data_IF_967769576041
#
_entry.id   IF_967769576041
#
_cell.length_a   1.000
_cell.length_b   1.000
_cell.length_c   1.000
_cell.angle_alpha   90.00
_cell.angle_beta   90.00
_cell.angle_gamma   90.00
#
_symmetry.space_group_name_H-M   'P 1'
#
loop_
_entity.id
_entity.type
_entity.pdbx_description
1 polymer ?
#
# COMPACT_ATOMS: atom_id res chain seq x y z
N UNK A 1 -4.88 -32.86 -7.04
CA UNK A 1 -3.60 -32.56 -6.84
C UNK A 1 -2.67 -32.66 -7.66
N UNK A 2 -2.35 -33.91 -7.92
CA UNK A 2 -1.04 -34.15 -9.20
C UNK A 2 -1.50 -33.58 -10.19
N UNK A 3 -2.67 -33.78 -10.73
CA UNK A 3 -2.81 -32.33 -12.23
C UNK A 3 -1.96 -31.19 -11.87
N UNK A 4 -2.58 -30.73 -10.52
CA UNK A 4 -1.89 -29.18 -9.81
C UNK A 4 -1.07 -29.02 -10.15
N UNK A 5 0.02 -30.43 -9.07
CA UNK A 5 1.46 -30.51 -8.97
C UNK A 5 2.13 -29.99 -10.20
N UNK A 6 1.63 -30.62 -11.11
CA UNK A 6 2.57 -30.92 -12.87
C UNK A 6 1.99 -29.43 -13.54
N UNK A 7 0.52 -28.59 -13.60
CA UNK A 7 1.01 -27.15 -13.80
C UNK A 7 1.56 -26.40 -13.36
N UNK A 8 1.91 -26.37 -11.92
CA UNK A 8 2.85 -25.86 -10.59
C UNK A 8 4.24 -25.50 -11.33
N UNK A 9 4.69 -26.78 -11.58
CA UNK A 9 6.18 -27.42 -12.16
C UNK A 9 6.26 -26.83 -13.42
N UNK A 10 5.20 -26.94 -14.24
CA UNK A 10 5.04 -26.25 -15.91
C UNK A 10 5.30 -25.04 -15.45
N UNK A 11 4.68 -24.16 -14.83
CA UNK A 11 4.46 -22.69 -14.89
C UNK A 11 5.78 -22.22 -13.97
N UNK A 12 6.39 -22.95 -13.26
CA UNK A 12 7.75 -22.34 -12.66
C UNK A 12 8.78 -22.74 -13.26
N UNK A 13 9.06 -23.76 -14.70
CA UNK A 13 9.74 -24.09 -15.17
C UNK A 13 9.36 -22.42 -16.46
N UNK A 14 8.58 -22.14 -17.07
CA UNK A 14 8.69 -21.04 -17.64
C UNK A 14 8.66 -19.64 -17.18
N UNK A 15 8.48 -19.28 -14.88
CA UNK A 15 8.35 -18.31 -15.07
C UNK A 15 8.63 -16.83 -14.84
N UNK A 16 10.55 -17.22 -15.61
CA UNK A 16 11.17 -16.36 -16.00
C UNK A 16 11.28 -15.15 -16.83
N UNK A 17 10.71 -16.08 -17.90
CA UNK A 17 10.30 -15.34 -19.33
C UNK A 17 9.17 -14.55 -19.13
N UNK A 18 8.87 -14.50 -18.35
CA UNK A 18 6.89 -13.35 -17.94
C UNK A 18 8.10 -12.03 -16.55
N UNK A 19 8.66 -12.41 -15.83
CA UNK A 19 9.45 -11.79 -15.02
C UNK A 19 11.13 -11.92 -15.19
N UNK A 20 11.61 -11.40 -16.34
CA UNK A 20 12.61 -11.36 -16.47
C UNK A 20 13.45 -10.60 -15.84
N UNK A 21 13.12 -9.08 -14.90
CA UNK A 21 13.81 -8.35 -14.12
C UNK A 21 13.81 -8.31 -12.77
N UNK A 22 12.95 -9.44 -12.28
CA UNK A 22 12.18 -9.74 -11.18
C UNK A 22 11.26 -8.73 -10.37
N UNK A 23 10.95 -7.81 -11.35
CA UNK A 23 9.56 -7.10 -11.18
C UNK A 23 9.41 -7.38 -9.84
N UNK A 24 8.50 -8.40 -9.85
CA UNK A 24 7.69 -8.98 -8.38
C UNK A 24 8.08 -9.00 -7.61
N UNK A 25 7.68 -7.87 -6.33
CA UNK A 25 8.36 -8.05 -5.16
C UNK A 25 8.84 -9.14 -4.59
N UNK A 26 10.13 -9.10 -4.05
CA UNK A 26 10.81 -10.28 -3.44
C UNK A 26 11.18 -11.32 -4.49
N UNK A 27 10.80 -11.26 -6.13
CA UNK A 27 11.06 -12.49 -6.76
C UNK A 27 12.71 -12.60 -6.93
N UNK A 28 13.49 -11.07 -7.23
CA UNK A 28 14.99 -10.90 -7.09
C UNK A 28 15.83 -11.71 -5.70
N UNK A 29 15.17 -12.02 -4.56
CA UNK A 29 15.87 -12.73 -3.62
C UNK A 29 15.27 -14.30 -3.72
N UNK A 30 15.15 -15.32 -4.43
CA UNK A 30 14.96 -16.50 -4.59
C UNK A 30 15.04 -16.93 -6.43
N UNK A 31 14.96 -15.48 -7.03
CA UNK A 31 15.35 -16.23 -8.98
C UNK A 31 14.30 -16.84 -8.85
N UNK A 32 13.33 -17.25 -8.78
CA UNK A 32 12.21 -18.33 -8.97
C UNK A 32 13.16 -19.58 -9.00
N UNK A 33 13.97 -19.74 -8.07
CA UNK A 33 14.85 -21.23 -7.88
C UNK A 33 14.21 -21.67 -6.91
N UNK A 34 13.84 -23.50 -6.95
CA UNK A 34 13.48 -24.24 -6.18
C UNK A 34 14.68 -25.51 -6.20
N UNK A 35 15.00 -25.65 -4.98
CA UNK A 35 15.73 -26.69 -4.67
C UNK A 35 15.03 -28.37 -4.54
N UNK A 36 15.93 -29.01 -3.80
CA UNK A 36 15.74 -30.59 -3.83
C UNK A 36 13.99 -30.63 -3.16
N UNK A 37 13.74 -31.75 -3.69
CA UNK A 37 12.73 -32.65 -2.68
C UNK A 37 13.36 -33.17 -1.39
N UNK A 38 11.69 -32.99 -0.46
CA UNK A 38 12.34 -33.96 0.77
C UNK A 38 11.91 -35.13 0.59
N UNK A 39 12.66 -36.25 1.34
CA UNK A 39 11.74 -37.07 1.37
C UNK A 39 10.27 -37.31 2.27
N UNK A 40 9.63 -38.33 2.08
CA UNK A 40 8.35 -39.04 3.03
C UNK A 40 8.99 -39.08 4.69
N UNK A 41 10.04 -39.82 4.85
CA UNK A 41 11.02 -40.20 6.00
C UNK A 41 11.16 -38.21 6.89
N UNK A 42 11.85 -37.32 5.51
CA UNK A 42 12.29 -36.54 6.44
C UNK A 42 11.35 -35.45 6.56
N UNK A 43 10.16 -36.14 6.52
CA UNK A 43 8.33 -35.15 6.60
C UNK A 43 8.02 -35.47 7.56
N UNK A 44 8.36 -37.36 8.01
CA UNK A 44 7.85 -38.29 9.53
C UNK A 44 8.31 -37.39 10.41
N UNK A 45 9.57 -37.43 9.89
CA UNK A 45 10.54 -37.07 11.56
C UNK A 45 10.66 -35.68 11.97
N UNK A 46 10.20 -34.91 10.84
CA UNK A 46 9.62 -33.29 11.19
C UNK A 46 8.27 -33.71 11.95
N UNK A 47 7.95 -34.05 11.75
CA UNK A 47 6.22 -34.39 12.18
C UNK A 47 6.50 -34.64 13.32
N UNK A 48 7.04 -35.69 13.69
CA UNK A 48 7.33 -36.49 14.78
C UNK A 48 8.11 -35.72 15.71
N UNK A 49 9.17 -34.75 15.30
CA UNK A 49 9.87 -33.80 16.12
C UNK A 49 9.00 -33.02 17.13
N UNK A 50 8.01 -32.22 16.29
CA UNK A 50 7.12 -31.17 16.86
C UNK A 50 5.28 -31.48 17.38
N UNK A 51 5.38 -33.40 17.07
CA UNK A 51 3.88 -33.41 17.26
C UNK A 51 2.63 -32.57 16.30
N UNK A 52 3.27 -32.09 15.05
CA UNK A 52 2.36 -31.62 14.07
C UNK A 52 1.66 -32.80 12.87
N UNK A 53 0.75 -32.43 12.35
CA UNK A 53 0.69 -32.97 11.21
C UNK A 53 0.30 -31.93 9.78
N UNK A 54 1.15 -32.20 8.88
CA UNK A 54 1.29 -31.13 7.87
C UNK A 54 -0.07 -31.08 7.11
N UNK A 55 -0.62 -30.31 6.68
CA UNK A 55 -1.37 -29.93 5.77
C UNK A 55 -1.11 -30.61 4.24
N UNK A 56 -1.80 -31.57 3.90
CA UNK A 56 -1.34 -32.94 3.01
C UNK A 56 -1.42 -31.97 1.76
N UNK A 57 -2.13 -30.64 0.78
CA UNK A 57 -0.64 -29.68 -0.24
C UNK A 57 0.08 -29.26 0.26
N UNK A 58 0.61 -29.21 1.49
CA UNK A 58 1.80 -28.49 1.68
C UNK A 58 3.25 -29.61 2.10
N UNK A 59 2.33 -30.71 1.89
CA UNK A 59 3.66 -32.00 2.25
C UNK A 59 3.81 -32.08 0.60
N UNK A 60 2.62 -32.57 -0.01
CA UNK A 60 2.86 -32.34 -1.53
C UNK A 60 3.79 -31.71 -2.88
N UNK A 61 3.78 -30.33 -1.83
CA UNK A 61 4.54 -29.37 -2.45
C UNK A 61 6.26 -29.60 -2.22
N UNK A 62 6.34 -29.97 -0.46
CA UNK A 62 7.25 -29.93 -0.48
C UNK A 62 8.65 -31.44 -0.89
N UNK A 63 7.49 -32.66 -1.14
CA UNK A 63 7.87 -34.03 -2.11
C UNK A 63 7.74 -33.69 -3.11
N UNK A 64 7.07 -33.18 -3.67
CA UNK A 64 7.01 -33.10 -5.22
C UNK A 64 7.51 -32.42 -6.44
N UNK A 65 7.21 -30.74 -5.71
CA UNK A 65 8.36 -29.76 -6.14
C UNK A 65 9.72 -29.64 -5.85
N UNK A 66 9.69 -29.00 -4.59
CA UNK A 66 11.17 -28.82 -3.92
C UNK A 66 11.01 -28.26 -2.75
N UNK A 67 12.13 -27.96 -2.18
CA UNK A 67 12.23 -27.28 -0.57
C UNK A 67 13.68 -26.50 -0.65
N UNK A 68 13.92 -25.66 0.04
CA UNK A 68 14.80 -24.62 -0.39
C UNK A 68 15.40 -24.26 -1.41
N UNK A 69 16.22 -23.41 -1.43
CA UNK A 69 17.18 -22.33 -2.70
C UNK A 69 18.69 -22.62 -2.40
N UNK A 70 19.15 -22.85 -3.56
CA UNK A 70 20.72 -23.11 -3.70
C UNK A 70 21.74 -22.26 -4.28
N UNK A 71 20.88 -20.56 -4.58
CA UNK A 71 21.45 -19.41 -5.08
C UNK A 71 21.63 -18.81 -3.55
N UNK A 72 22.66 -18.21 -3.74
CA UNK A 72 23.74 -17.21 -2.66
C UNK A 72 22.52 -15.97 -1.86
N UNK A 73 21.78 -15.66 -3.03
CA UNK A 73 20.57 -14.42 -3.09
C UNK A 73 19.95 -14.69 -2.40
N UNK A 74 19.59 -16.24 -2.28
CA UNK A 74 18.14 -16.77 -1.42
C UNK A 74 17.96 -16.44 -0.08
N UNK A 75 16.91 -15.50 0.19
CA UNK A 75 16.60 -14.96 1.52
C UNK A 75 16.59 -16.64 2.64
N UNK A 76 16.85 -16.38 4.08
CA UNK A 76 17.05 -17.51 4.32
C UNK A 76 16.88 -19.11 4.01
N UNK A 77 17.78 -18.98 2.34
CA UNK A 77 17.47 -20.17 1.38
C UNK A 77 16.38 -20.64 1.21
N UNK A 78 15.03 -19.92 1.34
CA UNK A 78 13.82 -19.81 0.64
C UNK A 78 13.67 -20.51 -0.46
N UNK A 79 12.82 -21.65 -1.00
CA UNK A 79 12.23 -21.46 -2.06
C UNK A 79 11.23 -20.82 -3.21
N UNK A 80 11.42 -20.43 -4.54
CA UNK A 80 10.68 -19.69 -4.71
C UNK A 80 9.45 -19.88 -4.38
N UNK A 81 8.85 -18.53 -3.86
CA UNK A 81 7.29 -18.74 -3.66
C UNK A 81 7.03 -16.88 -3.63
N UNK A 82 5.82 -16.21 -2.83
CA UNK A 82 5.52 -15.41 -2.73
C UNK A 82 6.52 -14.38 -1.78
N UNK A 83 7.05 -13.12 -2.30
CA UNK A 83 7.60 -12.42 -1.40
C UNK A 83 9.17 -12.86 -1.11
N UNK A 84 9.83 -13.03 -0.07
CA UNK A 84 11.25 -13.80 0.21
C UNK A 84 10.86 -15.23 -0.40
N UNK A 85 9.93 -15.84 -0.62
CA UNK A 85 10.16 -17.11 -1.05
C UNK A 85 9.38 -18.05 0.11
N UNK A 86 9.51 -19.12 0.27
CA UNK A 86 8.69 -20.63 1.31
C UNK A 86 9.92 -20.97 2.08
N UNK A 87 10.69 -20.42 3.18
CA UNK A 87 11.34 -21.26 4.16
C UNK A 87 11.49 -22.73 3.47
N UNK A 88 12.76 -23.22 3.94
CA UNK A 88 12.92 -24.95 4.12
C UNK A 88 12.62 -25.09 5.55
N UNK A 89 11.94 -26.42 5.26
CA UNK A 89 11.28 -27.12 6.03
C UNK A 89 12.23 -27.32 7.62
N UNK A 90 11.33 -27.17 8.62
CA UNK A 90 12.76 -27.20 9.69
C UNK A 90 13.37 -25.69 10.19
N UNK A 91 13.16 -24.18 8.86
CA UNK A 91 14.12 -23.15 9.21
C UNK A 91 13.03 -22.06 9.58
N UNK A 92 13.38 -21.18 10.17
CA UNK A 92 12.56 -19.95 10.39
C UNK A 92 11.13 -20.32 11.79
N UNK A 93 11.16 -21.60 12.15
CA UNK A 93 10.33 -22.25 13.15
C UNK A 93 9.61 -20.37 14.14
N UNK A 94 10.63 -19.73 14.11
CA UNK A 94 10.80 -18.91 15.15
C UNK A 94 10.51 -17.69 14.66
N UNK A 95 10.17 -17.05 13.55
CA UNK A 95 9.74 -15.86 13.13
C UNK A 95 8.28 -15.59 13.88
N UNK A 96 8.11 -16.06 14.53
CA UNK A 96 6.82 -15.02 15.27
C UNK A 96 7.27 -14.69 16.79
N UNK A 97 8.84 -15.00 16.85
CA UNK A 97 9.25 -14.24 17.82
C UNK A 97 8.74 -15.48 19.30
N UNK A 98 8.80 -16.31 18.46
CA UNK A 98 8.26 -17.97 19.46
C UNK A 98 9.48 -18.56 19.99
N UNK A 99 10.64 -19.05 21.03
CA UNK A 99 11.72 -19.67 21.03
C UNK A 99 10.97 -20.83 21.33
N UNK A 100 10.11 -21.64 21.91
CA UNK A 100 9.59 -23.08 22.21
C UNK A 100 8.72 -23.31 21.03
N UNK A 101 8.96 -23.75 20.09
CA UNK A 101 8.31 -24.17 18.38
C UNK A 101 7.19 -25.35 19.11
N UNK A 102 7.78 -26.16 19.48
CA UNK A 102 7.28 -27.76 20.06
C UNK A 102 5.90 -27.23 20.91
N UNK A 103 6.31 -26.65 21.80
CA UNK A 103 5.09 -25.78 22.33
C UNK A 103 3.99 -25.32 21.66
N UNK A 104 4.33 -24.30 20.85
CA UNK A 104 3.54 -23.61 20.24
C UNK A 104 2.60 -24.17 19.15
N UNK A 105 3.19 -24.95 18.52
CA UNK A 105 2.88 -25.92 17.60
C UNK A 105 1.94 -27.02 18.32
N UNK A 106 1.56 -27.14 19.51
CA UNK A 106 0.87 -28.17 20.16
C UNK A 106 -0.83 -27.41 20.70
N UNK A 107 -0.62 -26.03 20.70
CA UNK A 107 -1.97 -25.53 20.62
C UNK A 107 -2.70 -25.35 19.57
N UNK A 108 -3.93 -25.30 19.95
CA UNK A 108 -5.09 -25.25 18.33
C UNK A 108 -5.21 -23.47 18.14
N UNK A 109 -5.39 -23.43 16.78
CA UNK A 109 -5.04 -22.25 16.06
C UNK A 109 -6.76 -21.89 16.33
N UNK A 110 -6.46 -20.45 17.53
CA UNK A 110 -7.80 -19.61 17.08
C UNK A 110 -8.16 -18.79 16.54
N UNK A 111 -7.12 -18.30 15.42
CA UNK A 111 -7.73 -17.64 14.41
C UNK A 111 -8.74 -17.91 13.40
N UNK A 112 -9.53 -16.94 13.24
CA UNK A 112 -10.55 -16.95 12.29
C UNK A 112 -10.94 -15.97 11.57
N UNK A 113 -11.48 -16.31 9.95
CA UNK A 113 -11.16 -14.48 9.24
C UNK A 113 -12.28 -14.38 9.31
N UNK A 114 -13.62 -14.38 10.00
CA UNK A 114 -14.63 -13.75 10.57
C UNK A 114 -14.45 -12.76 11.99
N UNK A 115 -13.16 -12.73 12.56
CA UNK A 115 -13.40 -12.03 13.73
C UNK A 115 -13.63 -10.75 13.87
N UNK A 116 -14.20 -10.03 14.47
CA UNK A 116 -14.23 -8.41 14.57
C UNK A 116 -13.25 -8.05 15.34
N UNK A 117 -12.81 -6.91 14.69
CA UNK A 117 -11.73 -5.55 15.82
C UNK A 117 -11.88 -5.85 17.39
N UNK A 118 -12.95 -6.03 18.01
CA UNK A 118 -13.17 -6.20 19.28
C UNK A 118 -12.58 -7.39 19.66
N UNK A 119 -12.75 -8.60 18.89
CA UNK A 119 -12.38 -9.98 19.78
C UNK A 119 -10.59 -9.84 19.11
N UNK A 120 -10.28 -9.46 17.95
CA UNK A 120 -8.58 -9.22 17.92
C UNK A 120 -8.00 -8.17 18.86
N UNK A 121 -8.66 -7.23 19.03
CA UNK A 121 -7.96 -6.56 20.22
C UNK A 121 -7.87 -6.93 21.60
N UNK A 122 -9.33 -7.96 21.84
CA UNK A 122 -9.05 -8.80 22.72
C UNK A 122 -8.27 -9.82 22.90
N UNK A 123 -7.75 -10.15 22.12
CA UNK A 123 -6.83 -11.55 22.04
C UNK A 123 -5.52 -10.73 21.79
N UNK A 124 -5.03 -9.62 21.03
CA UNK A 124 -4.11 -9.29 21.08
C UNK A 124 -3.34 -7.96 22.02
N UNK A 125 -3.53 -7.92 22.92
CA UNK A 125 -4.08 -7.07 23.98
C UNK A 125 -3.41 -7.88 25.05
N UNK A 126 -4.15 -9.22 25.17
CA UNK A 126 -3.58 -9.79 26.27
C UNK A 126 -2.29 -10.56 26.42
N UNK A 127 -1.80 -10.26 25.10
CA UNK A 127 -0.14 -10.65 24.56
C UNK A 127 0.79 -9.71 25.44
N UNK A 128 0.87 -8.38 25.44
CA UNK A 128 1.08 -7.17 26.13
C UNK A 128 1.04 -6.79 27.80
N UNK A 129 0.82 -7.71 28.64
CA UNK A 129 1.24 -7.98 29.48
C UNK A 129 2.41 -7.91 30.17
N UNK A 130 2.53 -6.98 31.47
CA UNK A 130 4.40 -7.19 31.87
C UNK A 130 4.00 -7.84 33.51
N UNK A 131 4.55 -8.10 33.25
CA UNK A 131 4.95 -9.06 35.21
C UNK A 131 4.20 -10.43 35.40
N UNK A 132 3.66 -10.57 34.24
CA UNK A 132 3.00 -12.18 34.17
C UNK A 132 4.32 -13.26 34.28
N UNK A 133 3.42 -14.64 34.81
CA UNK A 133 4.43 -15.52 34.60
C UNK A 133 4.65 -16.25 33.09
N UNK A 134 6.05 -16.68 33.36
CA UNK A 134 6.53 -17.47 31.97
C UNK A 134 4.80 -18.29 31.86
N UNK A 135 4.70 -19.24 32.26
CA UNK A 135 3.68 -19.97 31.79
C UNK A 135 2.31 -19.20 31.43
N UNK A 136 1.93 -18.39 31.61
CA UNK A 136 0.86 -17.57 31.82
C UNK A 136 1.02 -16.85 30.53
N UNK A 137 2.57 -16.55 30.19
CA UNK A 137 2.77 -15.93 28.69
C UNK A 137 2.85 -16.68 27.29
N UNK A 138 3.04 -18.05 28.19
CA UNK A 138 3.01 -19.12 26.92
C UNK A 138 1.71 -19.45 26.54
N UNK A 139 0.92 -19.18 27.37
CA UNK A 139 -0.47 -19.82 26.91
C UNK A 139 -0.84 -18.34 26.31
N UNK A 140 -0.94 -17.43 26.82
CA UNK A 140 -1.56 -15.95 25.72
C UNK A 140 -0.97 -16.10 24.47
N UNK A 141 0.59 -16.14 24.37
CA UNK A 141 0.65 -16.50 22.88
C UNK A 141 0.70 -17.59 22.31
N UNK A 142 0.24 -18.37 22.47
CA UNK A 142 -0.55 -19.82 22.11
C UNK A 142 -1.66 -19.42 21.56
N UNK A 143 -2.22 -18.72 22.40
CA UNK A 143 -4.01 -18.43 22.02
C UNK A 143 -3.76 -17.69 20.69
N UNK A 144 -2.53 -17.26 20.89
CA UNK A 144 -2.36 -15.85 19.30
C UNK A 144 -1.88 -16.63 18.14
N UNK A 145 -0.15 -17.72 18.34
CA UNK A 145 0.47 -18.37 17.50
C UNK A 145 0.03 -19.64 17.50
N UNK A 146 -1.00 -20.68 18.31
CA UNK A 146 -0.90 -21.56 18.38
C UNK A 146 -1.59 -21.93 17.08
N UNK A 147 -0.86 -23.62 16.45
CA UNK A 147 -1.32 -24.64 15.39
C UNK A 147 -0.59 -23.25 13.98
N UNK A 148 0.00 -22.27 14.08
CA UNK A 148 0.61 -22.20 13.10
C UNK A 148 1.90 -22.79 12.82
N UNK A 149 1.92 -22.65 11.79
CA UNK A 149 4.03 -22.72 11.27
C UNK A 149 4.10 -21.64 10.50
N UNK A 150 5.39 -21.15 10.67
CA UNK A 150 5.81 -20.19 9.83
C UNK A 150 6.45 -20.85 8.78
N UNK A 151 6.20 -20.06 7.40
CA UNK A 151 6.84 -20.52 6.13
C UNK A 151 7.54 -19.81 4.96
N UNK A 152 7.18 -18.44 5.68
CA UNK A 152 8.29 -17.43 4.87
C UNK A 152 7.72 -15.60 5.59
N UNK A 153 8.49 -14.44 5.33
CA UNK A 153 7.98 -13.25 5.33
C UNK A 153 7.88 -12.26 4.75
N UNK A 154 7.04 -11.10 4.47
CA UNK A 154 6.53 -10.28 3.74
C UNK A 154 7.82 -8.98 3.89
N UNK A 155 8.10 -9.18 4.67
CA UNK A 155 9.40 -8.04 5.55
C UNK A 155 8.26 -7.18 6.33
N UNK A 156 8.79 -6.21 6.85
CA UNK A 156 7.79 -5.13 7.70
C UNK A 156 7.38 -5.78 8.59
N UNK A 157 8.01 -6.63 9.61
CA UNK A 157 7.44 -7.30 10.30
C UNK A 157 6.17 -8.28 10.23
N UNK A 158 5.88 -8.71 8.91
CA UNK A 158 4.71 -9.47 8.53
C UNK A 158 5.43 -11.34 8.15
N UNK A 159 4.78 -12.25 8.88
CA UNK A 159 4.78 -13.17 8.96
C UNK A 159 3.67 -13.95 8.04
N UNK A 160 4.41 -14.97 7.21
CA UNK A 160 3.28 -15.72 6.48
C UNK A 160 3.68 -16.82 6.96
N UNK A 161 2.31 -17.17 7.38
CA UNK A 161 1.78 -18.45 8.55
C UNK A 161 0.85 -19.63 7.67
N UNK A 162 1.29 -21.34 7.31
CA UNK A 162 0.29 -22.16 7.41
C UNK A 162 -0.21 -22.55 8.20
N UNK A 163 -1.88 -22.77 8.36
CA UNK A 163 -2.27 -23.30 9.72
C UNK A 163 -2.59 -24.52 9.74
N UNK A 164 -2.20 -25.40 10.78
CA UNK A 164 -1.89 -26.80 11.24
C UNK A 164 -3.21 -27.57 11.26
N UNK A 165 -3.88 -26.84 12.42
CA UNK A 165 -5.05 -26.96 13.34
C UNK A 165 -6.05 -26.60 13.05
N UNK A 166 -7.49 -26.58 13.08
CA UNK A 166 -8.81 -26.35 13.21
C UNK A 166 -9.75 -26.21 11.97
N UNK A 167 -10.63 -25.22 11.99
CA UNK A 167 -11.39 -25.31 10.68
C UNK A 167 -10.88 -24.82 9.24
N UNK A 168 -9.50 -23.55 9.58
CA UNK A 168 -8.46 -23.55 8.27
C UNK A 168 -7.90 -23.99 8.03
N UNK A 169 -7.34 -25.13 8.60
CA UNK A 169 -6.17 -26.04 8.12
C UNK A 169 -5.87 -26.08 6.99
N UNK A 170 -4.64 -25.60 6.63
CA UNK A 170 -4.00 -25.97 4.71
C UNK A 170 -4.34 -24.51 4.62
N UNK A 171 -4.95 -23.47 5.02
CA UNK A 171 -4.73 -22.48 4.91
C UNK A 171 -3.81 -21.21 5.00
N UNK A 172 -3.55 -20.16 4.23
CA UNK A 172 -2.67 -19.29 4.42
C UNK A 172 -2.94 -18.27 5.73
N UNK A 173 -2.47 -17.97 6.53
CA UNK A 173 -2.51 -16.25 7.41
C UNK A 173 -1.42 -15.43 7.27
N UNK A 174 -1.55 -13.99 7.24
CA UNK A 174 -0.97 -13.25 6.79
C UNK A 174 -0.72 -12.74 8.78
N UNK A 175 0.38 -12.42 9.32
CA UNK A 175 0.62 -12.25 10.57
C UNK A 175 1.36 -11.17 11.30
N UNK A 176 0.84 -9.85 11.77
CA UNK A 176 1.50 -8.62 12.00
C UNK A 176 0.88 -8.16 13.64
N UNK A 177 2.24 -7.47 14.58
CA UNK A 177 1.38 -6.74 15.92
C UNK A 177 1.05 -5.96 15.90
N UNK A 178 0.94 -5.37 14.80
CA UNK A 178 -0.30 -3.65 14.64
C UNK A 178 -1.16 -4.19 14.20
N UNK A 179 -1.84 -5.15 13.32
CA UNK A 179 -2.79 -5.13 12.84
C UNK A 179 -4.03 -6.28 12.71
N UNK A 180 -4.96 -7.28 12.06
CA UNK A 180 -5.71 -8.48 12.27
C UNK A 180 -5.33 -9.02 11.09
N UNK A 181 -5.28 -10.19 11.59
CA UNK A 181 -4.47 -11.36 10.60
C UNK A 181 -4.99 -11.30 9.27
N UNK A 182 -4.31 -11.13 8.08
CA UNK A 182 -5.17 -11.04 7.30
C UNK A 182 -5.05 -13.04 6.34
N UNK A 183 -6.30 -13.57 5.80
CA UNK A 183 -6.55 -14.49 5.64
C UNK A 183 -6.35 -14.66 4.10
N UNK A 184 -5.60 -15.53 3.76
CA UNK A 184 -5.18 -15.77 1.95
C UNK A 184 -6.63 -15.88 1.34
N UNK A 185 -6.90 -15.72 0.56
CA UNK A 185 -8.73 -16.08 0.05
C UNK A 185 -8.40 -17.71 -0.45
N UNK A 186 -7.65 -18.35 -0.85
CA UNK A 186 -7.36 -19.66 -1.15
C UNK A 186 -7.50 -20.66 0.23
N UNK A 187 -7.76 -21.79 -0.17
CA UNK A 187 -8.74 -22.58 0.69
C UNK A 187 -7.04 -23.66 0.95
N UNK A 188 -6.76 -23.27 0.22
CA UNK A 188 -5.13 -24.39 0.30
C UNK A 188 -3.63 -23.58 0.41
N UNK A 189 -3.04 -23.85 0.20
CA UNK A 189 -1.11 -23.98 0.45
C UNK A 189 -1.48 -23.67 -1.47
N UNK A 190 -1.60 -24.79 -2.02
CA UNK A 190 -1.23 -24.97 -3.78
C UNK A 190 -1.78 -24.38 -3.84
N UNK A 191 -3.33 -24.12 -3.93
CA UNK A 191 -4.34 -22.89 -4.55
C UNK A 191 -3.45 -21.57 -4.52
N UNK A 192 -3.13 -21.18 -3.31
CA UNK A 192 -2.65 -19.81 -2.99
C UNK A 192 -1.60 -19.57 -3.84
N UNK A 193 -0.33 -20.50 -3.81
CA UNK A 193 1.16 -21.00 -4.67
C UNK A 193 1.00 -20.88 -6.10
N UNK A 194 -0.28 -21.89 -6.94
CA UNK A 194 -0.16 -21.88 -7.85
C UNK A 194 -1.39 -20.78 -8.85
N UNK A 195 -1.92 -19.42 -7.59
CA UNK A 195 -2.48 -17.81 -8.00
C UNK A 195 -1.55 -17.68 -7.84
N UNK A 196 -0.24 -17.06 -6.98
CA UNK A 196 0.50 -16.51 -7.74
C UNK A 196 1.19 -16.59 -8.61
N UNK A 197 1.61 -18.08 -8.98
CA UNK A 197 2.36 -18.05 -10.43
C UNK A 197 1.37 -17.72 -11.62
N UNK A 198 0.23 -17.70 -11.11
CA UNK A 198 -0.82 -17.59 -12.06
C UNK A 198 -1.02 -16.00 -12.67
N UNK A 199 -1.11 -15.10 -11.54
CA UNK A 199 -0.83 -13.47 -11.69
C UNK A 199 0.52 -13.30 -12.02
N UNK A 200 1.19 -14.06 -11.50
CA UNK A 200 2.70 -13.06 -12.71
C UNK A 200 3.05 -13.45 -14.18
N UNK A 201 2.10 -14.97 -14.68
CA UNK A 201 2.06 -15.56 -15.84
C UNK A 201 1.03 -14.22 -16.67
N UNK A 202 -0.05 -13.83 -15.73
CA UNK A 202 -1.14 -12.68 -16.27
C UNK A 202 -0.04 -11.31 -16.75
N UNK A 203 0.71 -10.97 -15.90
CA UNK A 203 1.29 -9.48 -15.50
C UNK A 203 0.88 -8.72 -14.35
N UNK A 204 -0.11 -9.52 -13.89
CA UNK A 204 -1.03 -8.86 -13.00
C UNK A 204 0.06 -8.64 -11.74
N UNK A 205 0.99 -9.32 -11.65
CA UNK A 205 1.89 -8.70 -10.33
C UNK A 205 3.52 -8.33 -11.06
N UNK A 206 3.59 -7.89 -12.37
CA UNK A 206 4.82 -7.83 -13.01
C UNK A 206 4.45 -6.30 -13.32
N UNK A 207 3.46 -5.56 -13.19
CA UNK A 207 2.75 -4.22 -13.63
C UNK A 207 3.52 -3.60 -13.08
N UNK A 208 3.73 -2.20 -12.84
CA UNK A 208 4.19 -1.09 -11.95
C UNK A 208 3.65 -0.71 -11.39
N UNK A 209 2.39 -0.71 -11.04
CA UNK A 209 1.48 -0.28 -10.51
C UNK A 209 0.50 -1.53 -9.22
N UNK A 210 1.51 -2.73 -9.70
CA UNK A 210 1.10 -4.46 -8.96
C UNK A 210 0.99 -3.85 -7.36
N UNK A 211 -0.25 -4.35 -6.95
CA UNK A 211 -0.24 -4.71 -5.68
C UNK A 211 0.15 -5.82 -4.81
N UNK A 212 0.13 -5.62 -3.55
CA UNK A 212 0.60 -7.15 -2.50
C UNK A 212 -0.08 -8.34 -2.99
N UNK A 213 0.27 -9.22 -3.37
CA UNK A 213 0.05 -10.79 -3.46
C UNK A 213 -0.64 -11.68 -2.50
N UNK A 214 -2.37 -11.70 -2.59
CA UNK A 214 -2.92 -12.10 -1.73
C UNK A 214 -3.57 -11.94 -0.93
N UNK A 215 -3.81 -10.39 -0.98
CA UNK A 215 -4.53 -9.57 -0.21
C UNK A 215 -5.59 -9.37 -0.56
N UNK A 216 -5.90 -9.57 -1.87
CA UNK A 216 -7.35 -9.17 -2.83
C UNK A 216 -7.81 -10.63 -3.26
N UNK A 217 -9.23 -10.70 -3.73
CA UNK A 217 -9.48 -11.69 -4.01
C UNK A 217 -9.34 -12.01 -5.31
N UNK A 218 -8.41 -13.15 -6.15
CA UNK A 218 -8.09 -13.34 -7.03
C UNK A 218 -9.12 -14.21 -8.34
N UNK A 219 -8.79 -14.86 -9.40
CA UNK A 219 -9.02 -15.32 -10.63
C UNK A 219 -9.48 -14.39 -11.83
N UNK A 220 -9.56 -14.93 -12.97
CA UNK A 220 -9.65 -13.98 -14.48
C UNK A 220 -10.48 -12.24 -13.88
N UNK A 221 -10.39 -12.01 -14.83
CA UNK A 221 -11.73 -10.37 -14.93
C UNK A 221 -12.58 -10.74 -15.19
N UNK A 222 -13.13 -11.98 -15.75
CA UNK A 222 -14.37 -12.66 -15.91
C UNK A 222 -14.80 -12.97 -14.67
N UNK A 223 -14.13 -14.25 -14.08
CA UNK A 223 -14.86 -14.84 -13.08
C UNK A 223 -14.80 -13.97 -11.90
N UNK A 224 -14.28 -12.89 -11.48
CA UNK A 224 -14.28 -11.85 -10.68
C UNK A 224 -15.61 -10.87 -10.92
N UNK A 225 -15.77 -10.62 -12.74
CA UNK A 225 -16.98 -9.83 -12.96
C UNK A 225 -18.89 -10.08 -12.92
N UNK A 226 -18.06 -11.98 -12.94
CA UNK A 226 -19.60 -12.65 -12.88
C UNK A 226 -19.99 -12.78 -11.51
N UNK A 227 -18.98 -12.91 -10.52
CA UNK A 227 -19.08 -12.66 -8.97
C UNK A 227 -19.73 -11.48 -8.77
N UNK A 228 -19.34 -9.94 -8.80
CA UNK A 228 -19.48 -9.03 -8.65
C UNK A 228 -21.03 -8.74 -9.36
N UNK A 229 -21.91 -9.95 -10.35
CA UNK A 229 -22.97 -9.29 -11.07
C UNK A 229 -24.24 -10.34 -9.85
N UNK A 230 -23.67 -11.72 -9.37
CA UNK A 230 -23.88 -12.41 -8.61
C UNK A 230 -24.58 -12.25 -7.50
N UNK A 231 -23.82 -11.61 -6.89
CA UNK A 231 -24.01 -10.75 -5.47
C UNK A 231 -24.87 -10.12 -5.34
N UNK A 232 -25.82 -9.67 -4.55
CA UNK A 232 -26.19 -8.70 -3.52
C UNK A 232 -25.64 -7.66 -2.48
N UNK A 233 -24.82 -8.63 -2.19
CA UNK A 233 -24.14 -7.76 -0.86
C UNK A 233 -23.18 -6.63 -1.42
N UNK A 234 -23.58 -5.36 -0.79
CA UNK A 234 -22.40 -4.35 -1.41
C UNK A 234 -21.27 -4.65 -0.89
N UNK A 235 -20.61 -5.06 0.18
CA UNK A 235 -19.30 -5.37 1.12
C UNK A 235 -18.84 -6.49 -0.01
N UNK A 236 -19.64 -7.51 -0.78
CA UNK A 236 -18.63 -8.39 -1.46
C UNK A 236 -18.45 -7.87 -2.74
N UNK A 237 -18.97 -7.29 -3.27
CA UNK A 237 -19.27 -6.59 -4.43
C UNK A 237 -18.15 -5.58 -4.53
N UNK A 238 -18.12 -4.92 -3.37
CA UNK A 238 -16.67 -4.03 -3.21
C UNK A 238 -15.60 -4.99 -3.13
N UNK A 239 -15.25 -6.24 -2.93
CA UNK A 239 -14.17 -7.15 -2.73
C UNK A 239 -14.08 -7.90 -4.03
N UNK A 240 -14.87 -8.20 -4.94
CA UNK A 240 -15.07 -8.25 -6.38
C UNK A 240 -14.15 -7.32 -7.46
N UNK A 241 -14.96 -5.85 -6.96
CA UNK A 241 -13.96 -5.00 -7.77
C UNK A 241 -12.61 -4.55 -7.67
N UNK A 242 -12.29 -4.43 -5.92
CA UNK A 242 -11.12 -4.53 -5.86
C UNK A 242 -10.06 -5.42 -5.93
N UNK A 243 -10.50 -6.86 -6.45
CA UNK A 243 -9.81 -7.83 -6.80
C UNK A 243 -9.94 -7.23 -8.93
N UNK A 244 -10.52 -7.11 -9.08
CA UNK A 244 -10.67 -6.68 -10.47
C UNK A 244 -9.84 -5.35 -10.81
N UNK A 245 -9.78 -4.65 -9.88
CA UNK A 245 -8.64 -3.49 -9.87
C UNK A 245 -6.90 -3.41 -9.99
N UNK A 246 -6.69 -4.83 -9.39
CA UNK A 246 -5.87 -5.26 -9.38
C UNK A 246 -5.16 -5.43 -10.93
N UNK A 247 -6.01 -6.00 -11.77
CA UNK A 247 -6.11 -6.67 -13.02
C UNK A 247 -5.35 -5.68 -13.50
N UNK A 248 -4.05 -6.16 -14.46
CA UNK A 248 -3.16 -5.41 -15.72
C UNK A 248 -4.09 -4.77 -16.88
N UNK A 249 -4.64 -5.37 -17.54
CA UNK A 249 -5.98 -4.89 -18.74
C UNK A 249 -7.32 -5.74 -18.54
N UNK A 250 -8.18 -5.00 -19.02
CA UNK A 250 -9.75 -5.21 -19.04
C UNK A 250 -9.98 -5.64 -20.53
N UNK A 251 -10.69 -6.73 -20.62
CA UNK A 251 -11.03 -6.95 -21.99
C UNK A 251 -11.99 -5.51 -22.56
N UNK A 252 -12.24 -5.55 -23.79
CA UNK A 252 -13.26 -4.20 -24.38
C UNK A 252 -14.88 -3.74 -23.64
N UNK A 253 -15.10 -5.71 -24.20
CA UNK A 253 -16.45 -6.34 -23.44
C UNK A 253 -16.26 -6.05 -22.20
N UNK A 254 -15.79 -6.49 -21.28
CA UNK A 254 -15.60 -6.09 -19.71
C UNK A 254 -16.34 -4.47 -19.43
N UNK A 255 -15.36 -3.75 -20.23
CA UNK A 255 -15.04 -2.33 -19.85
C UNK A 255 -16.21 -1.37 -20.66
N UNK A 256 -17.48 -2.06 -21.88
CA UNK A 256 -18.67 -1.78 -21.62
C UNK A 256 -20.10 -2.26 -21.07
N UNK A 257 -19.31 -3.09 -20.55
CA UNK A 257 -20.20 -3.39 -19.19
C UNK A 257 -20.61 -3.36 -17.72
N UNK A 258 -19.10 -2.66 -17.63
CA UNK A 258 -18.64 -1.93 -16.26
C UNK A 258 -19.49 -0.19 -16.72
N UNK A 259 -19.41 0.35 -17.99
CA UNK A 259 -19.93 1.30 -18.68
C UNK A 259 -21.49 1.16 -18.32
N UNK A 260 -21.87 0.51 -19.03
CA UNK A 260 -23.63 -0.28 -18.21
C UNK A 260 -24.05 0.32 -17.01
N UNK A 261 -22.78 -0.13 -16.05
CA UNK A 261 -23.44 -0.57 -14.73
C UNK A 261 -23.16 0.53 -13.86
N UNK A 262 -22.03 1.17 -13.97
CA UNK A 262 -21.93 2.64 -13.54
C UNK A 262 -23.48 3.25 -13.36
N UNK A 263 -24.01 3.55 -14.37
CA UNK A 263 -25.52 3.97 -13.56
C UNK A 263 -26.55 3.80 -12.55
N UNK A 264 -26.50 2.31 -12.39
CA UNK A 264 -27.42 1.92 -12.02
C UNK A 264 -26.77 1.08 -10.48
N UNK A 265 -25.46 1.75 -10.25
CA UNK A 265 -24.50 0.92 -9.04
C UNK A 265 -25.24 2.30 -7.89
N UNK A 266 -25.06 1.72 -6.29
CA UNK A 266 -24.75 2.35 -4.98
C UNK A 266 -23.76 3.10 -5.08
N UNK A 267 -23.23 4.20 -4.57
CA UNK A 267 -22.46 5.65 -4.59
C UNK A 267 -21.02 4.94 -4.41
N UNK A 268 -21.46 4.13 -3.76
CA UNK A 268 -19.96 3.25 -3.07
C UNK A 268 -19.28 2.14 -3.84
N UNK A 269 -19.96 1.34 -4.90
CA UNK A 269 -19.80 0.88 -6.59
C UNK A 269 -19.77 1.52 -7.53
N UNK A 270 -20.01 2.71 -7.52
CA UNK A 270 -20.42 3.70 -8.59
C UNK A 270 -18.73 4.37 -8.36
N UNK A 271 -18.16 4.66 -7.51
CA UNK A 271 -16.72 5.04 -7.45
C UNK A 271 -15.68 4.17 -7.36
N UNK A 272 -16.38 2.81 -7.12
CA UNK A 272 -15.26 1.50 -7.54
C UNK A 272 -14.81 1.51 -9.10
N UNK A 273 -15.88 1.19 -9.50
CA UNK A 273 -16.09 0.68 -11.29
C UNK A 273 -15.82 2.16 -12.08
N UNK A 274 -15.91 3.49 -10.87
CA UNK A 274 -15.08 4.62 -12.08
C UNK A 274 -13.38 4.54 -11.97
N UNK A 275 -13.18 3.98 -10.55
CA UNK A 275 -11.75 4.15 -10.64
C UNK A 275 -11.43 2.62 -11.41
N UNK A 276 -11.89 1.73 -11.71
CA UNK A 276 -11.62 0.59 -12.53
C UNK A 276 -11.31 1.18 -14.19
N UNK A 277 -13.04 1.85 -14.61
CA UNK A 277 -13.21 2.68 -15.54
C UNK A 277 -11.50 3.89 -15.74
N UNK A 278 -11.14 4.29 -14.94
CA UNK A 278 -10.45 5.74 -15.21
C UNK A 278 -8.95 4.86 -15.14
N UNK A 279 -8.59 3.89 -14.67
CA UNK A 279 -7.61 3.16 -15.10
C UNK A 279 -7.53 2.37 -16.09
N UNK A 280 -8.38 1.60 -16.79
CA UNK A 280 -8.18 1.20 -18.20
C UNK A 280 -8.44 1.71 -19.16
N UNK A 281 -9.92 2.91 -19.49
CA UNK A 281 -9.92 3.49 -20.36
C UNK A 281 -10.56 5.15 -19.85
N UNK A 282 -9.74 5.95 -19.43
CA UNK A 282 -10.02 7.14 -18.96
C UNK A 282 -10.91 7.94 -19.75
N UNK A 283 -10.65 8.36 -20.90
CA UNK A 283 -11.30 8.61 -21.98
C UNK A 283 -12.63 8.30 -21.79
N UNK A 284 -13.35 7.31 -21.46
CA UNK A 284 -14.51 6.50 -21.42
C UNK A 284 -15.12 6.77 -19.45
N UNK A 285 -14.53 7.56 -18.87
CA UNK A 285 -14.36 7.79 -17.63
C UNK A 285 -14.95 9.03 -17.45
N UNK A 286 -14.73 9.81 -18.81
CA UNK A 286 -14.80 11.23 -18.82
C UNK A 286 -16.25 12.00 -18.15
N UNK A 287 -17.39 11.57 -18.88
CA UNK A 287 -18.85 12.16 -18.42
C UNK A 287 -18.86 11.77 -17.43
N UNK A 288 -18.79 10.57 -16.33
CA UNK A 288 -19.22 10.06 -15.48
C UNK A 288 -18.07 10.88 -14.42
N UNK A 289 -17.10 11.28 -14.39
CA UNK A 289 -16.23 11.81 -13.78
C UNK A 289 -16.59 13.82 -14.00
N UNK A 290 -17.25 14.12 -14.82
CA UNK A 290 -17.58 15.27 -14.77
C UNK A 290 -19.26 15.70 -14.14
N UNK A 291 -19.83 14.41 -14.18
CA UNK A 291 -20.68 14.49 -13.52
C UNK A 291 -20.98 14.61 -12.05
N UNK A 292 -19.73 13.75 -11.57
CA UNK A 292 -19.33 13.08 -9.91
C UNK A 292 -18.25 14.38 -9.30
N UNK A 293 -18.23 15.35 -10.52
CA UNK A 293 -17.30 16.62 -9.68
C UNK A 293 -18.01 17.51 -8.80
N UNK A 294 -19.43 17.52 -9.07
CA UNK A 294 -20.19 18.01 -8.31
C UNK A 294 -20.77 17.15 -6.53
N UNK A 295 -20.30 16.12 -6.54
CA UNK A 295 -20.57 15.31 -5.01
C UNK A 295 -19.75 14.89 -4.77
N UNK A 296 -18.49 14.42 -5.67
CA UNK A 296 -17.37 13.92 -5.35
C UNK A 296 -15.65 14.17 -5.70
N UNK A 297 -16.09 15.36 -5.46
CA UNK A 297 -14.61 16.58 -6.32
C UNK A 297 -13.23 15.58 -5.78
N UNK A 298 -13.03 15.12 -4.55
CA UNK A 298 -11.89 14.26 -4.21
C UNK A 298 -11.92 12.99 -5.49
N UNK A 299 -12.50 12.48 -5.45
CA UNK A 299 -12.58 10.70 -5.89
C UNK A 299 -12.22 11.74 -7.64
N UNK A 300 -12.98 12.33 -7.68
CA UNK A 300 -12.36 12.63 -9.39
C UNK A 300 -11.11 13.53 -9.85
N UNK A 301 -10.70 14.09 -8.88
CA UNK A 301 -9.37 14.83 -9.38
C UNK A 301 -8.38 13.66 -8.63
N UNK A 302 -8.68 13.01 -8.20
CA UNK A 302 -7.91 11.67 -7.75
C UNK A 302 -7.45 10.42 -9.02
N UNK A 303 -8.65 10.32 -9.57
CA UNK A 303 -8.70 9.92 -11.26
C UNK A 303 -7.89 10.70 -12.06
N UNK A 304 -8.02 11.86 -11.98
CA UNK A 304 -7.63 12.77 -12.87
C UNK A 304 -5.72 12.71 -12.78
N UNK A 305 -5.44 12.78 -11.47
CA UNK A 305 -4.33 12.86 -11.06
C UNK A 305 -3.03 11.69 -11.69
N UNK A 306 -4.10 10.42 -11.19
CA UNK A 306 -3.46 8.92 -11.28
C UNK A 306 -3.68 8.40 -12.87
N UNK A 307 -4.33 8.79 -13.76
CA UNK A 307 -4.59 8.24 -14.81
C UNK A 307 -5.12 9.33 -16.21
N UNK A 308 -4.95 10.57 -15.59
CA UNK A 308 -5.73 11.16 -16.52
C UNK A 308 -4.31 12.07 -17.15
N UNK A 309 -4.39 11.67 -18.52
CA UNK A 309 -2.93 12.23 -19.54
C UNK A 309 -2.70 13.26 -19.88
N UNK A 310 -4.22 14.10 -20.58
CA UNK A 310 -4.26 15.61 -20.69
C UNK A 310 -4.62 16.11 -19.86
N UNK A 311 -4.11 16.83 -18.60
CA UNK A 311 -4.96 17.63 -17.65
C UNK A 311 -5.23 18.83 -17.83
N UNK A 312 -4.59 20.04 -18.92
CA UNK A 312 -5.53 20.62 -19.54
C UNK A 312 -6.56 20.72 -20.01
N UNK A 313 -6.95 19.58 -20.26
CA UNK A 313 -8.77 18.84 -20.45
C UNK A 313 -9.50 20.00 -19.81
N UNK A 314 -8.84 19.68 -17.70
CA UNK A 314 -9.83 19.90 -16.82
C UNK A 314 -9.86 21.17 -16.45
N UNK A 315 -9.04 21.75 -16.60
CA UNK A 315 -8.85 23.81 -16.25
C UNK A 315 -10.23 24.23 -16.66
N UNK A 316 -11.24 24.34 -17.45
CA UNK A 316 -12.41 24.70 -16.60
C UNK A 316 -13.15 24.13 -15.66
N UNK A 317 -13.34 22.62 -15.15
CA UNK A 317 -13.61 22.14 -14.26
C UNK A 317 -12.60 23.14 -12.47
N UNK A 318 -11.52 22.69 -12.69
CA UNK A 318 -10.65 23.44 -11.91
C UNK A 318 -10.76 25.17 -11.36
N UNK A 319 -11.04 26.01 -12.86
CA UNK A 319 -11.79 27.24 -12.85
C UNK A 319 -12.96 27.18 -11.90
N UNK A 320 -14.03 26.57 -11.83
CA UNK A 320 -15.13 26.79 -11.46
C UNK A 320 -15.13 26.29 -10.25
N UNK A 321 -14.51 25.08 -9.81
CA UNK A 321 -14.08 24.87 -8.42
C UNK A 321 -13.48 25.95 -7.33
N UNK A 322 -12.01 26.41 -8.01
CA UNK A 322 -11.20 27.24 -7.05
C UNK A 322 -11.88 28.42 -6.03
N UNK A 323 -12.76 28.88 -6.08
CA UNK A 323 -13.68 29.48 -4.77
C UNK A 323 -14.44 28.65 -4.04
N UNK A 324 -14.43 27.30 -3.83
CA UNK A 324 -14.92 26.57 -3.36
C UNK A 324 -13.99 26.05 -1.94
N UNK A 325 -14.42 26.57 -0.96
CA UNK A 325 -13.99 25.54 0.58
C UNK A 325 -13.54 24.25 0.86
N UNK A 326 -12.22 23.83 0.59
CA UNK A 326 -11.74 22.50 0.26
C UNK A 326 -10.90 22.32 1.76
N UNK A 327 -11.65 20.81 1.72
CA UNK A 327 -10.88 20.45 3.09
C UNK A 327 -9.03 19.90 2.79
N UNK A 328 -8.35 19.54 3.42
CA UNK A 328 -7.02 19.20 3.44
C UNK A 328 -6.60 18.84 1.99
N UNK A 329 -7.20 17.25 2.03
CA UNK A 329 -6.86 15.95 0.74
C UNK A 329 -7.28 16.56 -0.15
N UNK A 330 -8.69 17.33 -0.40
CA UNK A 330 -9.60 17.48 -1.54
C UNK A 330 -8.19 18.55 -2.22
N UNK A 331 -7.88 19.46 -1.30
CA UNK A 331 -7.01 20.75 -2.14
C UNK A 331 -5.91 20.23 -2.40
N UNK A 332 -5.47 19.32 -1.73
CA UNK A 332 -3.93 18.76 -2.11
C UNK A 332 -3.85 18.32 -3.65
N UNK A 333 -4.93 17.35 -3.86
CA UNK A 333 -4.96 16.95 -5.27
C UNK A 333 -5.41 17.86 -6.21
N UNK A 334 -6.16 19.34 -5.57
CA UNK A 334 -6.70 20.16 -6.33
C UNK A 334 -5.35 20.17 -7.06
N UNK A 335 -4.46 20.70 -6.10
CA UNK A 335 -3.43 21.77 -6.36
C UNK A 335 -2.32 20.81 -7.16
N UNK A 336 -1.95 19.17 -7.29
CA UNK A 336 -1.43 18.23 -7.95
C UNK A 336 -1.62 18.35 -9.77
N UNK A 337 -3.29 18.33 -9.73
CA UNK A 337 -3.96 18.72 -11.38
C UNK A 337 -3.64 19.79 -11.86
N UNK A 338 -3.74 20.60 -10.75
CA UNK A 338 -3.81 22.60 -11.44
C UNK A 338 -2.32 22.61 -12.00
N UNK A 339 -1.30 22.28 -11.33
CA UNK A 339 0.25 22.28 -11.71
C UNK A 339 0.37 22.09 -13.26
N UNK A 340 0.11 20.56 -12.98
CA UNK A 340 -0.35 19.70 -14.73
C UNK A 340 -1.01 20.50 -15.52
N UNK A 341 -2.12 21.51 -15.37
CA UNK A 341 -3.28 21.73 -16.22
C UNK A 341 -2.75 23.15 -16.83
N UNK A 342 -1.78 23.96 -16.14
CA UNK A 342 -1.33 24.77 -16.58
C UNK A 342 -0.32 25.47 -16.24
N UNK A 343 0.39 26.28 -16.58
CA UNK A 343 1.80 26.96 -16.24
C UNK A 343 1.14 28.15 -15.41
N UNK A 344 -0.14 28.76 -15.58
CA UNK A 344 -0.18 30.17 -14.88
C UNK A 344 -1.22 29.60 -13.96
N UNK A 345 -0.85 29.27 -12.89
CA UNK A 345 -1.88 28.11 -11.82
C UNK A 345 -1.84 28.97 -10.47
N UNK A 346 -1.34 30.41 -10.55
CA UNK A 346 -0.94 31.02 -9.17
C UNK A 346 -2.53 31.89 -9.14
N UNK A 347 -2.89 32.18 -9.70
CA UNK A 347 -4.16 32.95 -9.81
C UNK A 347 -5.30 32.10 -9.11
N UNK A 348 -4.95 30.76 -9.28
CA UNK A 348 -6.51 29.76 -9.11
C UNK A 348 -5.99 29.36 -7.30
N UNK A 349 -5.03 29.46 -7.00
CA UNK A 349 -4.29 28.69 -5.85
C UNK A 349 -4.99 30.28 -4.55
N UNK A 350 -5.51 31.07 -4.69
CA UNK A 350 -6.27 32.20 -3.29
C UNK A 350 -6.75 31.79 -2.69
N UNK A 351 -7.45 30.89 -2.63
CA UNK A 351 -8.62 30.42 -1.36
C UNK A 351 -7.74 29.81 -0.92
N UNK A 352 -6.90 28.69 -1.21
CA UNK A 352 -5.73 27.78 -0.07
C UNK A 352 -4.97 28.67 0.38
N UNK A 353 -4.46 30.05 -0.57
CA UNK A 353 -3.64 30.86 1.12
C UNK A 353 -4.44 31.39 1.67
N UNK A 354 -5.38 31.63 1.45
CA UNK A 354 -6.51 32.57 2.77
C UNK A 354 -7.45 31.53 3.27
N UNK A 355 -6.93 30.12 3.20
CA UNK A 355 -7.68 28.97 3.83
C UNK A 355 -7.58 29.21 5.15
N UNK A 356 -8.50 28.76 5.77
CA UNK A 356 -8.64 28.60 7.70
C UNK A 356 -7.45 27.40 8.24
N UNK A 357 -7.51 26.75 7.56
CA UNK A 357 -7.09 25.17 7.33
C UNK A 357 -5.52 25.88 6.85
N UNK A 358 -4.82 25.22 7.88
CA UNK A 358 -2.85 25.60 7.77
C UNK A 358 -2.41 24.41 6.74
N UNK A 359 -2.81 23.11 6.93
CA UNK A 359 -2.68 22.73 5.76
C UNK A 359 -2.71 23.25 4.16
N UNK A 360 -3.98 23.63 4.08
CA UNK A 360 -4.05 24.10 2.68
C UNK A 360 -3.79 25.20 2.51
N UNK A 361 -3.17 26.19 3.49
CA UNK A 361 -1.71 27.28 3.07
C UNK A 361 -0.35 27.10 3.20
N UNK A 362 -0.20 25.60 3.73
CA UNK A 362 1.04 25.01 3.91
C UNK A 362 1.30 24.75 1.78
N UNK A 363 -0.07 24.02 1.32
CA UNK A 363 0.01 23.05 0.35
C UNK A 363 -0.15 24.34 -0.61
N UNK A 364 -0.75 25.18 -0.50
CA UNK A 364 -1.01 26.70 -1.47
C UNK A 364 0.79 27.20 -1.40
N UNK A 365 0.67 27.40 -0.93
CA UNK A 365 2.44 28.28 -0.68
C UNK A 365 3.25 27.15 -1.21
N UNK A 366 3.68 26.27 -1.23
CA UNK A 366 4.12 25.16 -1.49
C UNK A 366 4.24 25.04 -2.97
N UNK A 367 3.13 25.13 -3.90
CA UNK A 367 2.83 24.53 -5.10
C UNK A 367 2.95 26.40 -5.61
N UNK A 368 2.84 27.27 -4.76
CA UNK A 368 3.24 28.35 -5.55
C UNK A 368 4.88 29.00 -5.34
N UNK A 369 5.41 28.31 -4.91
CA UNK A 369 7.08 28.18 -4.82
C UNK A 369 7.40 27.71 -6.34
N UNK A 370 7.06 26.72 -7.34
CA UNK A 370 6.74 26.41 -8.30
C UNK A 370 6.74 27.21 -9.77
N UNK A 371 6.32 28.46 -9.24
CA UNK A 371 6.04 29.03 -10.46
C UNK A 371 7.30 30.16 -10.68
N UNK A 372 7.34 29.81 -12.35
CA UNK A 372 8.48 30.36 -12.66
C UNK A 372 8.56 32.43 -12.66
N UNK A 373 7.44 32.76 -12.35
CA UNK A 373 7.00 33.93 -11.93
C UNK A 373 6.39 34.43 -10.75
N UNK A 374 6.77 33.70 -9.37
CA UNK A 374 6.64 33.45 -8.17
C UNK A 374 7.15 35.16 -7.60
N UNK A 375 8.09 35.18 -7.68
CA UNK A 375 7.82 36.71 -7.64
C UNK A 375 6.49 37.74 -7.55
N UNK A 376 6.27 37.34 -8.35
CA UNK A 376 4.76 38.54 -8.73
C UNK A 376 3.73 37.96 -7.34
N UNK A 377 4.23 37.41 -6.66
CA UNK A 377 3.25 36.85 -5.58
C UNK A 377 3.88 37.23 -3.59
N UNK A 378 5.26 37.98 -4.18
CA UNK A 378 5.83 38.23 -2.74
C UNK A 378 4.61 38.69 -1.55
N UNK A 379 3.77 39.31 -1.71
CA UNK A 379 2.93 39.79 -0.49
C UNK A 379 2.36 38.11 -0.02
N UNK A 380 2.14 37.23 -1.13
CA UNK A 380 1.47 35.63 -0.43
C UNK A 380 2.53 35.34 0.31
N UNK A 381 3.74 35.50 -0.11
CA UNK A 381 4.99 35.09 0.69
C UNK A 381 5.06 35.92 2.25
N UNK A 382 4.86 36.92 1.91
CA UNK A 382 4.91 37.74 3.38
C UNK A 382 4.16 37.65 4.55
N UNK A 383 2.80 37.38 3.98
CA UNK A 383 1.58 36.40 4.51
C UNK A 383 1.97 35.44 5.21
N UNK A 384 2.71 34.57 4.48
CA UNK A 384 2.90 32.81 5.07
C UNK A 384 4.21 33.15 5.93
N UNK A 385 5.17 33.91 5.63
CA UNK A 385 5.94 34.42 7.12
C UNK A 385 5.35 34.76 8.11
N UNK A 386 4.27 35.53 8.29
CA UNK A 386 4.04 35.86 9.26
C UNK A 386 2.72 34.90 9.74
N UNK A 387 2.45 33.63 9.56
CA UNK A 387 1.51 32.51 9.57
C UNK A 387 1.60 32.08 11.25
N UNK A 388 0.64 31.92 11.69
CA UNK A 388 0.48 31.04 13.10
C UNK A 388 1.13 29.81 12.92
N UNK A 389 0.62 28.86 12.02
CA UNK A 389 1.86 27.94 11.68
C UNK A 389 3.16 27.40 11.83
N UNK A 390 3.89 27.07 11.97
CA UNK A 390 5.29 26.98 11.89
C UNK A 390 5.66 26.31 10.67
N UNK A 391 5.18 25.04 9.81
CA UNK A 391 4.84 24.33 8.82
C UNK A 391 4.61 25.11 7.90
N UNK A 392 3.68 26.22 8.19
CA UNK A 392 3.30 27.34 6.88
C UNK A 392 4.84 28.43 6.70
N UNK A 393 5.15 28.85 7.61
CA UNK A 393 6.68 29.88 7.57
C UNK A 393 7.56 28.82 7.33
N UNK A 394 8.14 27.56 7.31
CA UNK A 394 9.17 26.92 7.24
C UNK A 394 8.73 26.37 5.37
N UNK A 395 7.77 26.17 4.94
CA UNK A 395 7.28 25.93 3.48
C UNK A 395 7.37 27.40 2.42
N UNK A 396 7.14 28.88 3.53
CA UNK A 396 7.29 29.29 2.71
C UNK A 396 8.61 30.20 2.34
N UNK A 397 9.71 29.43 3.32
CA UNK A 397 11.02 29.96 3.19
C UNK A 397 11.26 28.90 2.04
N UNK A 398 11.25 27.80 2.36
CA UNK A 398 11.14 27.22 1.09
C UNK A 398 11.04 27.77 -0.21
N UNK A 399 9.93 28.22 -0.51
CA UNK A 399 9.24 28.29 -1.66
C UNK A 399 9.98 29.87 -2.17
N UNK A 400 10.12 30.48 -1.34
CA UNK A 400 11.04 31.64 -1.56
C UNK A 400 12.44 31.78 -2.29
N UNK A 401 13.04 30.26 -2.30
CA UNK A 401 14.53 30.38 -2.78
C UNK A 401 14.37 31.02 -4.11
N UNK A 402 15.19 31.71 -4.38
CA UNK A 402 15.87 32.55 -5.38
C UNK A 402 14.78 33.81 -5.85
N UNK A 403 13.59 34.49 -4.65
CA UNK A 403 13.04 35.18 -4.86
C UNK A 403 13.85 36.32 -4.10
N UNK A 404 14.37 37.31 -4.74
CA UNK A 404 15.10 38.40 -4.18
C UNK A 404 14.44 39.85 -3.98
N UNK A 405 13.69 40.26 -3.03
CA UNK A 405 12.54 40.91 -2.72
C UNK A 405 13.50 41.93 -1.54
N UNK A 406 13.22 43.04 -1.99
CA UNK A 406 13.82 43.79 -0.29
C UNK A 406 12.54 43.87 0.59
N UNK A 407 11.30 43.97 0.19
CA UNK A 407 10.53 44.24 0.83
C UNK A 407 10.04 42.77 2.03
N UNK A 408 10.74 41.65 2.19
CA UNK A 408 11.50 40.50 2.87
C UNK A 408 12.06 40.77 3.94
N UNK A 409 13.08 41.80 3.88
CA UNK A 409 14.07 42.06 4.96
C UNK A 409 12.95 41.94 6.53
N UNK A 410 12.31 43.11 6.50
CA UNK A 410 11.67 43.55 7.74
C UNK A 410 11.11 42.37 8.45
N UNK A 411 10.24 41.53 7.33
CA UNK A 411 9.76 40.06 8.00
C UNK A 411 10.32 39.08 8.06
N UNK A 412 11.91 38.97 7.62
CA UNK A 412 12.89 37.57 7.82
C UNK A 412 13.49 38.31 9.40
N UNK A 413 13.41 39.71 9.78
CA UNK A 413 13.63 39.88 10.98
C UNK A 413 12.64 39.49 11.82
N UNK A 414 11.46 40.17 11.28
CA UNK A 414 9.96 39.14 12.35
C UNK A 414 10.10 37.59 12.36
N UNK A 415 10.41 36.96 11.85
CA UNK A 415 10.64 35.41 11.48
C UNK A 415 12.00 35.09 12.27
N UNK A 416 13.30 35.68 12.16
CA UNK A 416 14.11 35.46 13.26
C UNK A 416 14.34 35.85 14.77
N UNK A 417 13.31 36.99 15.15
CA UNK A 417 13.16 37.29 16.25
C UNK A 417 12.07 36.27 16.77
N UNK A 418 10.90 35.46 16.23
CA UNK A 418 10.32 34.84 16.68
C UNK A 418 10.87 33.11 17.05
N UNK A 419 11.93 32.92 16.50
CA UNK A 419 12.03 31.79 16.00
C UNK A 419 13.76 31.60 17.11
N UNK A 420 14.16 32.34 16.72
CA UNK A 420 15.65 32.20 17.56
C UNK A 420 15.75 31.56 19.01
N UNK A 421 15.17 31.83 19.53
CA UNK A 421 15.16 31.26 21.19
C UNK A 421 14.88 29.45 21.30
N UNK A 422 14.02 28.91 20.37
CA UNK A 422 13.95 27.89 19.84
C UNK A 422 15.18 26.93 20.14
N UNK A 423 14.96 25.62 21.12
CA UNK A 423 15.81 24.89 21.92
C UNK A 423 16.15 23.52 21.14
N UNK A 424 15.09 23.31 19.97
CA UNK A 424 15.38 22.45 18.65
C UNK A 424 16.33 23.27 17.25
N UNK A 425 17.01 21.87 16.73
CA UNK A 425 17.67 22.26 15.34
C UNK A 425 16.66 23.47 14.52
N UNK A 426 16.77 24.71 14.47
CA UNK A 426 15.28 24.91 13.91
C UNK A 426 15.61 24.94 12.72
N UNK A 427 14.93 24.28 11.54
CA UNK A 427 14.63 24.55 10.52
C UNK A 427 14.03 25.80 9.35
N UNK A 428 13.60 26.65 10.54
CA UNK A 428 12.68 27.72 10.02
C UNK A 428 14.56 28.76 10.13
N UNK A 429 14.77 28.80 11.21
CA UNK A 429 16.11 29.93 11.18
C UNK A 429 17.33 29.06 9.84
N UNK A 430 17.25 27.62 9.94
CA UNK A 430 18.71 26.98 8.73
C UNK A 430 18.06 27.68 7.23
N UNK A 431 16.94 27.44 7.31
CA UNK A 431 16.06 28.24 5.60
C UNK A 431 16.60 29.65 5.86
N UNK A 432 15.90 30.41 6.67
CA UNK A 432 16.07 31.76 6.80
C UNK A 432 17.79 32.08 6.80
N UNK A 433 18.96 31.45 6.85
CA UNK A 433 20.00 31.93 6.63
C UNK A 433 20.47 31.45 4.90
N UNK A 434 19.51 30.77 4.58
CA UNK A 434 19.86 29.95 3.39
C UNK A 434 19.08 31.16 2.23
N UNK A 435 18.14 31.88 2.54
CA UNK A 435 17.40 33.26 2.34
C UNK A 435 18.21 34.11 1.95
N UNK A 436 18.86 34.41 3.58
CA UNK A 436 19.51 35.87 3.70
C UNK A 436 20.91 35.96 2.76
N UNK A 437 21.47 33.78 2.49
CA UNK A 437 22.85 34.55 1.84
C UNK A 437 22.28 34.43 0.32
N UNK A 438 21.36 33.79 -0.21
CA UNK A 438 20.90 34.44 -1.56
C UNK A 438 21.09 35.85 -2.25
N UNK A 439 21.16 36.82 -1.22
CA UNK A 439 20.58 38.28 -0.45
C UNK A 439 22.39 38.95 -0.54
N UNK A 440 23.29 37.65 0.15
CA UNK A 440 24.64 38.40 0.12
C UNK A 440 24.79 38.66 1.68
N UNK A 441 23.60 38.39 2.89
CA UNK A 441 23.71 38.81 3.81
C UNK A 441 23.45 38.01 4.53
N UNK A 442 24.23 37.85 6.29
CA UNK A 442 24.26 37.45 7.35
C UNK A 442 23.47 36.89 8.28
N UNK A 443 23.17 36.69 9.20
CA UNK A 443 21.78 36.65 10.12
C UNK A 443 22.04 37.62 11.18
N UNK A 444 23.56 38.27 11.33
CA UNK A 444 23.91 38.52 12.23
C UNK A 444 23.74 40.70 11.95
N UNK A 445 22.89 40.51 10.28
CA UNK A 445 22.67 41.62 9.34
C UNK A 445 21.10 42.26 9.83
N UNK A 446 20.35 41.58 10.32
CA UNK A 446 19.14 41.38 11.06
C UNK A 446 18.68 41.97 12.29
N UNK A 447 19.99 42.13 13.41
CA UNK A 447 20.05 42.83 14.47
C UNK A 447 19.47 44.10 14.36
#
# INVERSE_FOLDING_TARGET
MNTQINRIKDKLATIKEYDKDYNVFGADSHEYTIGKIVSEQEIKDFEQTYNINLPEAYVAFLTQIGNANTSEEAYANSAAGPYYGIYPVGEGLDDLGVEDVERFTSYPCLLRSDMTEEQWIALSESTREEGISDEVYYERMGNLFGGLLPIGTQGCAITTCLILTGEYKGRIVYLNEDYQPIFAHEDSFLDWYERWLDEIISGDLVSDNAGWFGYSIGGSSESLWESYKHTSQEAQQLTFLEGLLKKKELTSQLIEEIIQEIPKATELVKKSLLTILSKNAFDKAIPFLEEQANTDLLHVLQMIHWYGKDKAYWLPLLKAKNKEVMDAETYRFYSYVLVSATSDFGPLLTVGLASDNAENRGQAIYTLGQLNNKQQYVSSFINGLRDSNERVVLNTLQALSTVLDEQLLPVYKEVYQKYKESSEDNYIVTNLKHRLGELGMEIEDLN
#
